data_IF_443689997055
#
_entry.id   IF_443689997055
#
_cell.length_a   1.000
_cell.length_b   1.000
_cell.length_c   1.000
_cell.angle_alpha   90.00
_cell.angle_beta   90.00
_cell.angle_gamma   90.00
#
_symmetry.space_group_name_H-M   'P 1'
#
loop_
_entity.id
_entity.type
_entity.pdbx_description
1 polymer ?
#
# COMPACT_ATOMS: atom_id res chain seq x y z
N UNK A 1 28.42 51.07 16.85
CA UNK A 1 28.42 49.75 17.75
C UNK A 1 26.54 49.46 17.61
N UNK A 2 27.15 47.49 17.88
CA UNK A 2 25.88 47.08 17.99
C UNK A 2 24.76 46.79 19.40
N UNK A 3 23.23 46.93 19.09
CA UNK A 3 22.72 46.57 20.16
C UNK A 3 21.30 46.10 19.65
N UNK A 4 21.38 44.37 19.54
CA UNK A 4 20.61 43.52 19.69
C UNK A 4 19.22 43.77 20.79
N UNK A 5 17.70 44.30 20.97
CA UNK A 5 17.08 43.59 21.65
C UNK A 5 16.06 42.99 20.95
N UNK A 6 16.09 41.89 20.50
CA UNK A 6 14.76 41.16 20.45
C UNK A 6 13.70 41.34 21.91
N UNK A 7 12.65 41.14 21.54
CA UNK A 7 11.86 41.30 22.99
C UNK A 7 10.50 40.36 22.25
N UNK A 8 9.85 38.81 21.55
CA UNK A 8 9.48 38.29 22.73
C UNK A 8 7.84 38.81 23.43
N UNK A 9 7.02 38.87 22.33
CA UNK A 9 5.51 39.29 23.35
C UNK A 9 4.85 37.58 23.48
N UNK A 10 5.48 37.37 24.74
CA UNK A 10 4.34 35.98 25.14
C UNK A 10 2.92 36.37 25.53
N UNK A 11 1.91 36.05 24.93
CA UNK A 11 0.70 35.86 25.09
C UNK A 11 0.31 34.31 25.55
N UNK A 12 1.07 34.35 27.19
CA UNK A 12 -0.18 33.19 27.65
C UNK A 12 -1.54 33.60 28.09
N UNK A 13 -2.50 32.94 27.72
CA UNK A 13 -4.09 33.12 28.00
C UNK A 13 -4.26 31.60 28.68
N UNK A 14 -4.10 31.52 29.71
CA UNK A 14 -4.29 30.28 30.67
C UNK A 14 -6.20 30.46 30.67
N UNK A 15 -6.89 29.65 29.72
CA UNK A 15 -8.33 28.97 30.14
C UNK A 15 -8.28 28.09 31.02
N UNK A 16 -8.79 27.87 32.40
CA UNK A 16 -8.69 26.88 33.11
C UNK A 16 -10.27 26.58 32.87
N UNK A 17 -10.47 25.08 32.11
CA UNK A 17 -11.66 24.42 32.09
C UNK A 17 -11.95 23.38 31.31
N UNK A 18 -11.55 22.31 31.69
CA UNK A 18 -12.14 20.72 31.68
C UNK A 18 -12.78 20.38 31.50
N UNK A 19 -12.69 20.40 29.75
CA UNK A 19 -14.25 19.17 29.24
C UNK A 19 -13.34 18.59 28.43
N UNK A 20 -13.20 17.45 28.76
CA UNK A 20 -12.62 16.09 27.77
C UNK A 20 -12.73 16.14 25.89
N UNK A 21 -11.51 16.58 25.23
CA UNK A 21 -11.06 15.69 24.47
C UNK A 21 -11.30 16.16 23.28
N UNK A 22 -10.99 17.27 22.70
CA UNK A 22 -11.20 17.92 21.69
C UNK A 22 -9.32 18.55 21.27
N UNK A 23 -8.45 17.61 20.71
CA UNK A 23 -7.17 18.22 20.42
C UNK A 23 -7.80 19.58 19.12
N UNK A 24 -8.16 20.63 19.00
CA UNK A 24 -7.79 21.31 17.86
C UNK A 24 -6.15 22.02 18.22
N UNK A 25 -5.67 20.99 17.06
CA UNK A 25 -4.34 21.35 16.97
C UNK A 25 -4.59 21.79 15.34
N UNK A 26 -3.79 22.90 15.76
CA UNK A 26 -3.68 23.72 14.80
C UNK A 26 -2.51 23.43 13.72
N UNK A 27 -2.93 22.36 12.99
CA UNK A 27 -2.04 22.30 11.97
C UNK A 27 -1.56 23.28 10.72
N UNK A 28 -1.07 23.63 9.85
CA UNK A 28 -0.82 24.71 9.54
C UNK A 28 -1.49 24.07 8.05
N UNK A 29 -2.71 24.71 7.81
CA UNK A 29 -3.81 24.83 6.06
C UNK A 29 -2.58 25.06 5.19
N UNK A 30 -1.48 24.68 5.12
CA UNK A 30 -0.94 24.27 3.90
C UNK A 30 -2.20 23.53 2.94
N UNK A 31 -2.72 23.86 2.26
CA UNK A 31 -4.01 23.43 1.32
C UNK A 31 -2.80 23.00 0.32
N UNK A 32 -1.59 22.03 0.71
CA UNK A 32 -1.25 21.29 -0.38
C UNK A 32 -2.47 20.44 -0.72
N UNK A 33 -2.20 20.92 -2.70
CA UNK A 33 -3.27 19.73 -3.33
C UNK A 33 -3.56 18.60 -2.40
N UNK A 34 -4.40 17.85 -2.17
CA UNK A 34 -4.48 16.36 -0.92
C UNK A 34 -3.51 15.92 -1.66
N UNK A 35 -2.97 14.81 -0.94
CA UNK A 35 -2.41 13.97 -1.56
C UNK A 35 -3.05 12.68 -1.88
N UNK A 36 -3.22 11.94 -2.84
CA UNK A 36 -3.90 10.45 -2.84
C UNK A 36 -3.42 9.68 -3.16
N UNK A 37 -3.39 8.17 -2.28
CA UNK A 37 -2.25 7.60 -2.85
C UNK A 37 -4.00 5.96 -2.66
N UNK A 38 -3.56 5.29 -4.50
CA UNK A 38 -4.40 4.34 -4.20
C UNK A 38 -3.40 3.45 -3.78
N UNK A 39 -3.86 2.11 -3.10
CA UNK A 39 -3.74 1.40 -3.59
C UNK A 39 -4.31 -0.19 -4.24
N UNK A 40 -3.71 -0.76 -4.59
CA UNK A 40 -3.98 -1.87 -5.88
C UNK A 40 -3.55 -2.78 -5.48
N UNK A 41 -4.26 -4.04 -6.07
CA UNK A 41 -3.60 -5.39 -6.06
C UNK A 41 -4.18 -6.89 -6.55
N UNK A 42 -3.76 -7.83 -6.56
CA UNK A 42 -4.89 -8.72 -7.29
C UNK A 42 -4.54 -9.77 -6.72
N UNK A 43 -5.54 -10.55 -7.10
CA UNK A 43 -4.76 -12.22 -7.02
C UNK A 43 -5.28 -12.70 -8.54
N UNK A 44 -4.18 -13.86 -9.22
CA UNK A 44 -4.25 -14.01 -10.30
C UNK A 44 -3.73 -15.31 -10.68
N UNK A 45 -4.69 -16.42 -11.46
CA UNK A 45 -4.07 -17.62 -11.82
C UNK A 45 -3.72 -17.87 -12.66
N UNK A 46 -2.12 -18.31 -13.42
CA UNK A 46 -1.69 -18.52 -14.19
C UNK A 46 -1.05 -20.12 -14.52
N UNK A 47 -1.20 -20.42 -15.65
CA UNK A 47 -0.79 -21.52 -16.39
C UNK A 47 0.32 -22.00 -17.35
N UNK A 48 1.42 -22.46 -16.54
CA UNK A 48 2.73 -22.75 -17.61
C UNK A 48 3.48 -21.13 -18.55
N UNK A 49 4.20 -20.35 -17.57
CA UNK A 49 4.72 -19.42 -18.29
C UNK A 49 5.96 -19.54 -18.63
N UNK A 50 6.77 -19.69 -19.89
CA UNK A 50 7.90 -19.96 -20.75
C UNK A 50 9.02 -18.97 -19.90
N UNK A 51 10.08 -19.63 -19.34
CA UNK A 51 11.33 -19.40 -18.36
C UNK A 51 10.97 -19.05 -16.61
N UNK A 52 9.41 -19.80 -16.18
CA UNK A 52 9.44 -20.04 -15.34
C UNK A 52 9.37 -22.00 -14.83
N UNK A 53 9.76 -21.92 -13.42
CA UNK A 53 10.22 -23.09 -13.49
C UNK A 53 8.57 -24.13 -12.95
N UNK A 54 7.89 -23.38 -13.37
CA UNK A 54 6.62 -23.97 -13.30
C UNK A 54 5.48 -24.03 -14.55
N UNK A 55 6.05 -24.20 -15.72
CA UNK A 55 5.99 -24.30 -16.91
C UNK A 55 4.72 -25.34 -17.51
N UNK A 56 4.53 -25.92 -16.44
CA UNK A 56 3.27 -27.22 -16.63
C UNK A 56 2.58 -27.20 -16.04
N UNK A 57 2.22 -25.97 -15.11
CA UNK A 57 1.77 -26.17 -13.54
C UNK A 57 0.81 -24.96 -14.01
N UNK A 58 -0.34 -24.50 -13.25
CA UNK A 58 -0.74 -23.65 -12.73
C UNK A 58 -0.21 -23.14 -11.01
N UNK A 59 0.27 -21.90 -11.12
CA UNK A 59 0.48 -20.79 -10.15
C UNK A 59 -0.51 -19.81 -10.15
N UNK A 60 -0.46 -19.77 -8.69
CA UNK A 60 -1.06 -18.24 -7.68
C UNK A 60 -0.59 -17.04 -8.00
N UNK A 61 -0.69 -15.91 -8.85
CA UNK A 61 0.59 -14.69 -8.33
C UNK A 61 -0.83 -14.27 -7.51
N UNK A 62 0.00 -13.42 -6.19
CA UNK A 62 -0.80 -12.66 -5.20
C UNK A 62 0.48 -11.31 -6.00
N UNK A 63 -0.70 -10.39 -5.49
CA UNK A 63 0.40 -8.98 -5.78
C UNK A 63 -0.21 -7.22 -5.01
N UNK A 64 0.63 -6.60 -4.64
CA UNK A 64 -0.42 -5.37 -4.04
C UNK A 64 1.34 -4.36 -4.77
N UNK A 65 0.56 -3.20 -5.02
CA UNK A 65 1.31 -1.72 -5.12
C UNK A 65 0.32 -0.92 -4.28
N UNK A 66 0.95 0.37 -4.67
CA UNK A 66 0.33 1.54 -4.54
C UNK A 66 1.17 2.71 -5.76
N UNK A 67 -0.01 2.98 -5.91
CA UNK A 67 -0.02 4.61 -6.65
C UNK A 67 -0.07 6.15 -6.76
N UNK A 68 0.13 6.82 -6.86
CA UNK A 68 0.16 8.34 -6.13
C UNK A 68 -0.89 8.68 -7.71
N UNK A 69 -1.99 8.83 -7.20
CA UNK A 69 -3.18 9.49 -7.98
C UNK A 69 -3.82 10.96 -7.58
N UNK A 70 -2.92 11.47 -6.40
CA UNK A 70 -2.89 12.91 -6.72
C UNK A 70 -1.74 13.65 -7.21
N UNK A 71 -1.92 14.96 -7.29
CA UNK A 71 -1.72 16.17 -7.84
C UNK A 71 0.34 16.59 -7.35
N UNK A 72 0.23 15.86 -5.84
CA UNK A 72 1.55 16.50 -4.74
C UNK A 72 2.23 14.97 -4.72
N UNK A 73 3.68 15.36 -4.90
CA UNK A 73 4.60 14.16 -4.35
C UNK A 73 4.51 13.68 -2.72
N UNK A 74 4.36 12.50 -2.73
CA UNK A 74 3.77 11.42 -1.46
C UNK A 74 5.48 11.21 -0.80
N UNK A 75 5.98 11.50 0.20
CA UNK A 75 6.86 11.05 1.05
C UNK A 75 6.27 9.89 2.26
N UNK A 76 7.75 9.32 1.87
CA UNK A 76 7.79 8.21 2.74
C UNK A 76 6.35 7.64 2.79
N UNK A 77 6.02 6.63 1.59
CA UNK A 77 5.49 5.94 1.16
C UNK A 77 5.54 4.42 1.80
N UNK A 78 4.33 3.70 2.73
CA UNK A 78 4.79 2.40 3.14
C UNK A 78 3.95 1.73 2.76
N UNK A 79 3.61 0.88 2.34
CA UNK A 79 2.96 -0.66 1.52
C UNK A 79 2.72 -1.46 2.72
N UNK A 80 1.95 -1.88 3.08
CA UNK A 80 2.01 -2.81 4.47
C UNK A 80 0.44 -4.33 3.76
N UNK A 81 1.17 -5.66 3.79
CA UNK A 81 0.38 -6.56 3.28
C UNK A 81 0.07 -6.67 4.87
N UNK A 82 -0.97 -7.24 5.08
CA UNK A 82 -1.84 -7.58 6.71
C UNK A 82 -1.26 -9.45 6.48
N UNK A 83 -0.37 -9.01 8.07
CA UNK A 83 0.51 -10.11 8.49
C UNK A 83 1.14 -11.26 7.41
N UNK A 84 1.68 -9.93 6.38
CA UNK A 84 2.62 -10.14 5.61
C UNK A 84 4.21 -9.19 5.55
N UNK A 85 4.51 -8.84 4.24
CA UNK A 85 5.33 -7.91 3.83
C UNK A 85 5.55 -6.59 3.89
N UNK A 86 6.23 -5.64 4.45
CA UNK A 86 6.33 -3.76 4.35
C UNK A 86 7.81 -3.39 3.57
N UNK A 87 6.88 -2.76 2.49
CA UNK A 87 7.74 -2.15 1.19
C UNK A 87 7.78 -0.75 2.03
N UNK A 88 8.62 0.35 2.20
CA UNK A 88 8.80 1.87 1.89
C UNK A 88 9.57 2.40 0.76
N UNK A 89 9.05 3.12 0.12
CA UNK A 89 9.84 3.98 -1.00
C UNK A 89 10.01 5.77 -0.41
N UNK A 90 11.30 6.23 -0.23
CA UNK A 90 11.41 7.85 -0.10
C UNK A 90 10.80 8.25 -0.64
N UNK A 91 10.28 8.50 -1.72
CA UNK A 91 9.34 9.40 -2.40
C UNK A 91 8.40 8.80 -3.46
N UNK A 92 7.51 9.15 -3.68
CA UNK A 92 6.17 8.59 -4.73
C UNK A 92 5.70 9.83 -5.61
N UNK A 93 6.00 10.41 -6.95
CA UNK A 93 5.67 11.88 -7.53
C UNK A 93 3.78 11.30 -8.04
N UNK A 94 3.52 12.45 -8.05
CA UNK A 94 2.20 12.47 -8.90
C UNK A 94 2.18 11.15 -10.10
N UNK A 95 1.23 10.36 -10.18
CA UNK A 95 1.20 9.39 -10.96
C UNK A 95 2.06 8.21 -11.12
N UNK A 96 3.28 8.41 -10.46
CA UNK A 96 4.17 7.10 -9.89
C UNK A 96 3.63 6.24 -9.20
N UNK A 97 4.39 4.95 -9.34
CA UNK A 97 3.63 3.88 -8.61
C UNK A 97 5.03 3.03 -7.93
N UNK A 98 4.28 2.46 -7.10
CA UNK A 98 5.95 1.31 -6.41
C UNK A 98 6.38 0.42 -6.99
N UNK A 99 5.45 -0.16 -8.11
CA UNK A 99 5.99 -1.32 -9.24
C UNK A 99 7.10 -0.35 -9.99
N UNK A 100 8.26 -1.36 -10.59
CA UNK A 100 9.50 -0.73 -11.12
C UNK A 100 9.54 -1.79 -12.20
N UNK A 101 9.89 -1.36 -13.37
CA UNK A 101 10.41 -2.01 -14.68
C UNK A 101 11.87 -2.79 -14.40
N UNK A 102 12.19 -4.12 -14.22
CA UNK A 102 13.05 -4.78 -14.28
C UNK A 102 14.32 -4.79 -15.47
N UNK A 103 13.72 -4.62 -16.88
CA UNK A 103 14.07 -4.70 -17.74
C UNK A 103 13.04 -5.84 -18.89
N UNK A 104 12.60 -6.68 -18.38
CA UNK A 104 11.42 -7.40 -18.52
C UNK A 104 10.17 -7.23 -18.57
N UNK A 105 9.57 -7.22 -17.11
CA UNK A 105 8.32 -7.16 -16.50
C UNK A 105 8.17 -5.86 -15.44
N UNK A 106 6.99 -5.71 -15.05
CA UNK A 106 6.60 -4.40 -14.30
C UNK A 106 6.80 -5.63 -12.99
N UNK A 107 7.18 -5.26 -12.40
CA UNK A 107 7.99 -5.98 -10.65
C UNK A 107 7.15 -5.28 -9.77
N UNK A 108 6.01 -5.89 -8.67
CA UNK A 108 5.17 -5.04 -8.17
C UNK A 108 5.99 -5.42 -6.77
N UNK A 109 5.93 -4.59 -5.46
CA UNK A 109 6.86 -3.85 -4.20
C UNK A 109 6.60 -5.23 -3.17
N UNK A 110 5.07 -5.91 -3.06
CA UNK A 110 5.21 -7.14 -2.57
C UNK A 110 4.34 -8.04 -4.26
N UNK A 111 4.99 -9.24 -3.51
CA UNK A 111 4.70 -10.14 -4.63
C UNK A 111 4.50 -11.89 -4.30
N UNK A 112 3.84 -12.27 -4.66
CA UNK A 112 3.96 -13.72 -3.84
C UNK A 112 3.86 -14.74 -4.75
N UNK A 113 4.11 -15.83 -5.62
CA UNK A 113 4.26 -16.82 -5.91
C UNK A 113 3.63 -18.16 -5.54
N UNK A 114 2.93 -18.95 -5.40
CA UNK A 114 2.06 -20.14 -4.95
C UNK A 114 2.35 -21.01 -5.78
N UNK A 115 2.45 -22.41 -5.92
CA UNK A 115 2.05 -23.56 -6.33
C UNK A 115 0.74 -23.99 -6.36
N UNK A 116 0.22 -23.94 -7.67
CA UNK A 116 -1.45 -24.39 -7.69
C UNK A 116 -2.28 -23.16 -7.51
N UNK A 117 -3.47 -22.93 -7.88
CA UNK A 117 -4.37 -22.18 -7.97
C UNK A 117 -5.54 -22.31 -6.73
N UNK A 118 -5.59 -21.81 -5.75
CA UNK A 118 -6.53 -21.94 -5.02
C UNK A 118 -7.13 -20.84 -4.13
N UNK A 119 -8.33 -20.90 -3.40
CA UNK A 119 -9.00 -20.04 -2.90
C UNK A 119 -7.94 -18.97 -1.88
N UNK A 120 -7.76 -17.99 -2.13
CA UNK A 120 -6.94 -16.84 -1.47
C UNK A 120 -7.57 -15.40 -1.21
N UNK A 121 -6.96 -14.84 -0.43
CA UNK A 121 -7.15 -13.47 -0.27
C UNK A 121 -5.27 -12.90 -0.04
N UNK A 122 -5.62 -11.56 -0.20
CA UNK A 122 -4.60 -10.73 -0.10
C UNK A 122 -5.26 -9.30 0.35
N UNK A 123 -4.53 -8.33 1.59
CA UNK A 123 -5.16 -7.66 2.21
C UNK A 123 -3.95 -6.69 2.51
N UNK A 124 -4.30 -5.28 2.61
CA UNK A 124 -2.94 -4.19 3.26
C UNK A 124 -3.68 -3.00 2.98
N UNK A 125 -2.76 -2.00 3.60
CA UNK A 125 -2.98 -0.49 3.54
C UNK A 125 -1.69 -0.12 3.29
N UNK A 126 -1.66 1.27 2.96
CA UNK A 126 -0.52 2.19 2.91
C UNK A 126 -0.73 3.33 3.51
N UNK A 127 0.60 4.66 3.62
CA UNK A 127 0.20 5.56 4.35
C UNK A 127 1.63 6.31 4.09
N UNK A 128 1.42 7.68 4.00
CA UNK A 128 2.97 8.59 3.35
C UNK A 128 2.67 9.58 4.28
N UNK A 129 4.01 10.96 4.72
CA UNK A 129 3.90 11.50 5.64
C UNK A 129 2.48 12.74 5.15
N UNK A 130 2.03 12.69 4.27
CA UNK A 130 1.50 14.48 3.66
C UNK A 130 -0.56 13.85 3.91
N UNK A 131 -0.88 15.27 4.01
CA UNK A 131 -2.83 14.75 4.20
C UNK A 131 -2.66 14.09 2.63
N UNK A 132 -3.87 13.00 3.16
CA UNK A 132 -4.15 12.24 1.96
C UNK A 132 -5.52 11.59 2.55
N UNK A 133 -6.19 10.73 0.98
CA UNK A 133 -7.63 10.18 1.39
C UNK A 133 -7.81 8.80 1.71
N UNK A 134 -7.76 9.05 3.21
CA UNK A 134 -7.59 7.49 3.37
C UNK A 134 -8.35 6.18 3.09
N UNK A 135 -9.64 6.52 2.01
CA UNK A 135 -10.25 5.62 1.67
C UNK A 135 -10.01 5.16 0.58
N UNK A 136 -8.80 4.98 0.08
CA UNK A 136 -8.03 4.66 -0.79
C UNK A 136 -6.99 4.22 -0.52
N UNK A 137 -6.60 3.77 0.33
CA UNK A 137 -5.25 3.29 1.28
C UNK A 137 -5.87 2.15 1.75
N UNK A 138 -6.81 1.57 1.76
CA UNK A 138 -6.97 -0.32 2.43
C UNK A 138 -7.44 -0.40 0.65
N UNK A 139 -6.82 -1.95 1.07
CA UNK A 139 -7.45 -3.01 -0.30
C UNK A 139 -6.95 -4.26 -0.11
N UNK A 140 -8.42 -5.23 -0.54
CA UNK A 140 -8.77 -6.48 -0.46
C UNK A 140 -8.93 -6.86 -1.30
N UNK A 141 -7.98 -8.05 -1.47
CA UNK A 141 -8.86 -8.42 -3.45
C UNK A 141 -8.53 -10.34 -2.66
N UNK A 142 -9.88 -11.08 -3.53
CA UNK A 142 -9.68 -12.13 -3.19
C UNK A 142 -9.67 -13.17 -4.34
N UNK A 143 -9.53 -14.38 -4.26
CA UNK A 143 -9.66 -15.57 -5.49
C UNK A 143 -10.72 -16.63 -5.24
N UNK A 144 -12.01 -16.98 -5.89
CA UNK A 144 -12.36 -18.42 -5.70
C UNK A 144 -12.09 -18.93 -5.98
N UNK A 145 -11.29 -18.95 -6.57
CA UNK A 145 -11.28 -20.14 -8.19
C UNK A 145 -9.94 -21.24 -7.79
N UNK A 146 -10.26 -22.83 -8.03
CA UNK A 146 -9.38 -23.71 -7.97
C UNK A 146 -8.88 -23.85 -9.21
N UNK A 147 -7.84 -24.43 -9.25
CA UNK A 147 -6.92 -25.45 -10.39
C UNK A 147 -5.95 -25.99 -9.86
N UNK A 148 -6.46 -27.25 -10.06
CA UNK A 148 -5.88 -28.85 -9.55
C UNK A 148 -4.68 -29.28 -10.95
N UNK A 149 -3.52 -28.74 -10.11
CA UNK A 149 -2.50 -29.44 -11.23
C UNK A 149 -2.43 -31.05 -11.37
N UNK A 150 -1.87 -30.90 -12.84
CA UNK A 150 -1.40 -32.15 -13.11
C UNK A 150 -0.85 -33.36 -11.99
N UNK A 151 -1.51 -34.64 -11.52
CA UNK A 151 -1.01 -35.04 -10.51
C UNK A 151 -1.56 -35.06 -8.97
N UNK A 152 -2.51 -33.32 -8.71
CA UNK A 152 -3.05 -33.39 -7.43
C UNK A 152 -4.45 -33.56 -7.66
N UNK A 153 -4.73 -34.23 -8.33
CA UNK A 153 -5.84 -34.82 -8.15
C UNK A 153 -6.78 -35.89 -6.83
N UNK A 154 -6.87 -35.23 -5.46
CA UNK A 154 -7.42 -35.93 -4.89
C UNK A 154 -8.26 -36.78 -5.38
N UNK A 155 -8.20 -38.43 -4.82
CA UNK A 155 -9.45 -38.58 -5.11
C UNK A 155 -11.12 -38.57 -4.64
N UNK A 156 -11.76 -38.72 -5.31
CA UNK A 156 -13.61 -38.46 -5.23
C UNK A 156 -13.66 -38.72 -3.53
N UNK A 157 -13.88 -38.23 -2.61
CA UNK A 157 -14.03 -38.47 -1.50
C UNK A 157 -15.67 -39.01 -1.53
N UNK A 158 -15.79 -40.25 -1.53
CA UNK A 158 -16.92 -41.22 -2.27
C UNK A 158 -18.08 -40.67 -0.72
N UNK A 159 -19.16 -40.53 -1.03
CA UNK A 159 -20.38 -40.84 -0.54
C UNK A 159 -20.19 -41.73 0.50
#
# INVERSE_FOLDING_TARGET
>A
MRASLKRAGAAVLATVGIAAGSLAGTAPAQAATPGDLQILGGIECHFGQWGQPWNQAWYMYRWMTVRNIGDTTMHNVILNEINGASVRVKELKPGESMSKWNGNRWVRPIETRWFGCFPSSISGFTFANEAENLTNNFGYWQNFRRMDNPGQQTPPTGS
#
